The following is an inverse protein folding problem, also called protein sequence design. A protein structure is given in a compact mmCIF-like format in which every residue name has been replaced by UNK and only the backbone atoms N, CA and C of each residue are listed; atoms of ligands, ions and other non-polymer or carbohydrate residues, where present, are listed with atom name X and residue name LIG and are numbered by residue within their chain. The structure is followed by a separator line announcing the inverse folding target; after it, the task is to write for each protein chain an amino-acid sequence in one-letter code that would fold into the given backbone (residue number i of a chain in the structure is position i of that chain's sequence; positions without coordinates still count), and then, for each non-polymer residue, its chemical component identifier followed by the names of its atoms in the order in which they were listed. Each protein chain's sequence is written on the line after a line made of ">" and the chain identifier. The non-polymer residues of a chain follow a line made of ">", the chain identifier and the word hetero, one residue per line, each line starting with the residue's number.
data_IF_110865384703
#
_entry.id   IF_110865384703
#
_cell.length_a   1.000
_cell.length_b   1.000
_cell.length_c   1.000
_cell.angle_alpha   90.00
_cell.angle_beta   90.00
_cell.angle_gamma   90.00
#
_symmetry.space_group_name_H-M   'P 1'
#
loop_
_entity.id
_entity.type
_entity.pdbx_description
1 polymer ?
#
# COMPACT_ATOMS: atom_id res chain seq x y z
N UNK A 1 -14.25 23.99 -11.18
CA UNK A 1 -14.76 23.13 -10.88
C UNK A 1 -16.43 23.45 -11.55
N UNK A 2 -17.09 22.87 -12.48
CA UNK A 2 -18.26 23.71 -13.17
C UNK A 2 -19.07 22.91 -12.23
N UNK A 3 -19.87 23.58 -11.69
CA UNK A 3 -21.38 23.22 -11.11
C UNK A 3 -22.35 22.70 -12.23
N UNK A 4 -22.56 21.49 -11.78
CA UNK A 4 -23.47 20.21 -12.59
C UNK A 4 -23.59 18.60 -12.52
N UNK A 5 -22.22 18.19 -11.70
CA UNK A 5 -22.32 16.77 -11.90
C UNK A 5 -22.21 16.29 -10.15
N UNK A 6 -22.99 16.26 -9.16
CA UNK A 6 -22.60 15.76 -7.86
C UNK A 6 -23.22 14.40 -8.61
N UNK A 7 -22.65 13.66 -8.81
CA UNK A 7 -22.97 12.28 -8.51
C UNK A 7 -23.12 11.69 -7.24
N UNK A 8 -24.50 11.51 -7.52
CA UNK A 8 -24.69 11.28 -5.64
C UNK A 8 -23.95 10.01 -5.22
N UNK A 9 -23.21 10.20 -4.06
CA UNK A 9 -22.39 9.33 -3.41
C UNK A 9 -23.16 8.13 -3.30
N UNK A 10 -22.12 7.12 -3.91
CA UNK A 10 -22.81 5.31 -3.85
C UNK A 10 -22.54 5.04 -2.03
N UNK A 11 -23.52 4.84 -1.72
CA UNK A 11 -23.31 4.26 -0.20
C UNK A 11 -23.29 2.36 -0.78
N UNK A 12 -22.68 2.06 0.11
CA UNK A 12 -22.30 0.57 0.48
C UNK A 12 -22.15 0.84 1.94
N UNK A 13 -22.73 -0.69 2.33
CA UNK A 13 -21.83 -1.36 3.46
C UNK A 13 -21.56 -2.20 3.66
N UNK A 14 -20.24 -2.32 4.52
CA UNK A 14 -18.86 -3.05 4.32
C UNK A 14 -17.71 -2.69 5.39
N UNK A 15 -17.06 -3.61 5.46
CA UNK A 15 -15.87 -3.55 6.89
C UNK A 15 -15.03 -3.03 6.48
N UNK A 16 -13.65 -2.26 7.07
CA UNK A 16 -12.74 -1.86 7.01
C UNK A 16 -11.80 -3.08 6.55
N UNK A 17 -11.31 -4.32 6.21
CA UNK A 17 -10.89 -4.91 5.32
C UNK A 17 -11.43 -4.59 3.88
N UNK A 18 -12.79 -5.03 4.08
CA UNK A 18 -13.14 -4.76 2.70
C UNK A 18 -13.07 -2.89 1.77
N UNK A 19 -13.25 -1.98 2.62
CA UNK A 19 -12.96 -0.69 2.23
C UNK A 19 -11.48 -0.28 1.79
N UNK A 20 -10.49 -0.78 2.16
CA UNK A 20 -8.95 -1.10 2.34
C UNK A 20 -8.64 -1.90 0.97
N UNK A 21 -9.45 -2.91 1.01
CA UNK A 21 -9.03 -4.00 -0.29
C UNK A 21 -9.65 -3.23 -1.65
N UNK A 22 -10.60 -2.97 -1.36
CA UNK A 22 -11.80 -2.05 -2.88
C UNK A 22 -11.22 -0.78 -2.98
N UNK A 23 -9.70 -0.05 -2.55
CA UNK A 23 -9.57 1.02 -2.81
C UNK A 23 -8.16 0.22 -3.65
N UNK A 24 -7.44 -0.11 -2.51
CA UNK A 24 -6.08 -1.13 -2.86
C UNK A 24 -6.47 -2.08 -4.47
N UNK A 25 -7.42 -2.48 -4.80
CA UNK A 25 -7.58 -3.55 -5.59
C UNK A 25 -7.87 -2.34 -7.04
N UNK A 26 -8.03 -1.43 -7.17
CA UNK A 26 -8.26 -0.31 -7.84
C UNK A 26 -7.06 0.42 -8.34
N UNK A 27 -5.95 0.26 -7.47
CA UNK A 27 -4.58 0.61 -8.08
C UNK A 27 -3.60 0.13 -8.21
N UNK A 28 -3.83 -1.41 -7.75
CA UNK A 28 -2.79 -2.36 -7.70
C UNK A 28 -2.85 -3.22 -9.34
N UNK A 29 -1.70 -3.84 -9.86
CA UNK A 29 -1.83 -4.50 -10.59
C UNK A 29 -1.31 -5.79 -10.12
N UNK A 30 -0.05 -6.39 -9.01
CA UNK A 30 0.16 -7.17 -8.50
C UNK A 30 -0.06 -7.24 -6.81
N UNK A 31 -0.62 -7.97 -6.62
CA UNK A 31 -0.96 -8.12 -5.03
C UNK A 31 0.18 -9.33 -4.09
N UNK A 32 0.84 -9.25 -3.66
CA UNK A 32 1.79 -10.19 -3.35
C UNK A 32 1.73 -10.28 -1.64
N UNK A 33 1.12 -11.59 -1.00
CA UNK A 33 0.31 -11.73 -0.11
C UNK A 33 1.20 -13.25 0.86
N UNK A 34 0.91 -13.28 2.01
CA UNK A 34 0.90 -14.04 2.97
C UNK A 34 -0.12 -13.99 3.88
N UNK A 35 -1.02 -14.61 3.60
CA UNK A 35 -2.60 -13.51 4.58
C UNK A 35 -2.18 -14.17 6.03
N UNK A 36 -2.35 -12.99 7.14
CA UNK A 36 -2.64 -12.88 8.27
C UNK A 36 -3.60 -12.28 9.45
N UNK A 37 -3.97 -12.99 10.51
CA UNK A 37 -5.36 -12.85 11.04
C UNK A 37 -4.79 -11.06 12.17
N UNK A 38 -5.72 -10.05 11.44
CA UNK A 38 -6.90 -9.50 10.98
C UNK A 38 -7.12 -8.86 9.79
N UNK A 39 -5.74 -9.34 9.11
CA UNK A 39 -5.50 -8.26 7.85
C UNK A 39 -5.81 -9.44 6.70
N UNK A 40 -6.02 -10.94 7.23
CA UNK A 40 -5.81 -11.65 6.30
C UNK A 40 -7.33 -11.53 4.82
N UNK A 41 -8.07 -10.98 5.45
CA UNK A 41 -9.67 -10.57 4.57
C UNK A 41 -10.13 -9.70 3.62
N UNK A 42 -8.76 -9.03 3.93
CA UNK A 42 -8.37 -7.62 2.58
C UNK A 42 -7.83 -9.04 1.67
N UNK A 43 -6.71 -9.88 1.70
CA UNK A 43 -6.08 -10.41 0.75
C UNK A 43 -7.10 -11.48 0.10
N UNK A 44 -7.91 -12.31 1.40
CA UNK A 44 -9.34 -12.67 0.51
C UNK A 44 -10.05 -11.95 -0.40
N UNK A 45 -10.40 -11.12 -0.34
CA UNK A 45 -11.58 -9.85 -1.20
C UNK A 45 -10.60 -10.00 -2.33
N UNK A 46 -9.25 -9.37 -2.47
CA UNK A 46 -8.53 -9.50 -3.60
C UNK A 46 -8.17 -10.78 -4.78
N UNK A 47 -7.83 -11.70 -4.14
CA UNK A 47 -8.35 -12.79 -4.36
C UNK A 47 -9.46 -13.21 -5.47
N UNK A 48 -10.41 -13.29 -4.39
CA UNK A 48 -11.59 -13.35 -4.99
C UNK A 48 -12.11 -12.89 -5.90
N UNK A 49 -11.43 -11.29 -5.90
CA UNK A 49 -12.15 -10.36 -6.99
C UNK A 49 -11.59 -10.44 -8.09
N UNK A 50 -9.94 -10.71 -8.19
CA UNK A 50 -9.12 -11.56 -9.53
C UNK A 50 -9.78 -12.89 -9.86
N UNK A 51 -9.83 -13.41 -9.41
CA UNK A 51 -10.84 -14.44 -9.70
C UNK A 51 -11.59 -14.69 -10.58
N UNK A 52 -12.82 -13.92 -10.22
CA UNK A 52 -14.18 -12.85 -10.62
C UNK A 52 -14.01 -12.03 -11.99
N UNK A 53 -12.92 -11.90 -12.51
CA UNK A 53 -11.93 -11.30 -13.39
C UNK A 53 -12.39 -9.47 -13.30
N UNK A 54 -12.46 -9.09 -11.96
CA UNK A 54 -13.01 -7.80 -11.45
C UNK A 54 -11.30 -7.04 -12.19
N UNK A 55 -11.77 -5.76 -12.96
CA UNK A 55 -10.96 -5.10 -13.73
C UNK A 55 -10.50 -3.96 -12.52
N UNK A 56 -9.26 -3.81 -12.46
CA UNK A 56 -8.42 -2.24 -11.84
C UNK A 56 -9.03 -1.20 -12.68
N UNK A 57 -8.31 0.22 -12.44
CA UNK A 57 -8.65 1.09 -12.89
C UNK A 57 -7.68 1.01 -13.79
N UNK A 58 -6.53 0.41 -14.54
CA UNK A 58 -5.78 0.11 -15.70
C UNK A 58 -6.35 -0.63 -16.37
N UNK A 59 -7.79 -1.24 -16.77
CA UNK A 59 -8.59 -2.31 -16.93
C UNK A 59 -7.64 -3.34 -17.27
N UNK A 60 -7.12 -3.77 -15.82
CA UNK A 60 -6.41 -5.45 -15.59
C UNK A 60 -7.11 -6.18 -14.73
N UNK A 61 -6.87 -7.22 -14.76
CA UNK A 61 -7.40 -8.45 -13.16
C UNK A 61 -5.94 -7.90 -12.76
N UNK A 62 -5.88 -7.49 -11.37
CA UNK A 62 -5.00 -7.96 -10.15
C UNK A 62 -4.37 -9.36 -10.59
N UNK A 63 -2.88 -9.15 -10.57
CA UNK A 63 -2.12 -10.80 -10.57
C UNK A 63 -2.17 -11.04 -8.53
N UNK A 64 -2.40 -11.80 -8.29
CA UNK A 64 -2.50 -12.26 -6.72
C UNK A 64 -1.56 -13.54 -7.11
N UNK A 65 -0.35 -13.13 -6.12
CA UNK A 65 0.63 -14.05 -5.36
C UNK A 65 0.57 -14.34 -3.88
N UNK A 66 0.54 -15.70 -3.87
CA UNK A 66 0.59 -16.23 -2.55
C UNK A 66 1.96 -16.51 -2.26
N UNK A 67 2.91 -16.05 -1.40
CA UNK A 67 4.33 -16.27 -1.00
C UNK A 67 4.45 -17.37 -0.24
N UNK A 68 5.20 -18.10 0.70
CA UNK A 68 5.76 -18.81 1.56
C UNK A 68 5.88 -17.82 2.82
N UNK A 69 5.77 -16.90 2.90
CA UNK A 69 6.26 -15.63 4.41
C UNK A 69 6.05 -14.31 4.00
N UNK A 70 5.94 -13.62 4.95
CA UNK A 70 5.87 -12.50 4.81
C UNK A 70 7.13 -11.55 4.67
N UNK A 71 7.63 -11.92 4.69
CA UNK A 71 9.42 -11.68 4.30
C UNK A 71 9.33 -12.08 2.47
N UNK A 72 8.95 -13.12 2.35
CA UNK A 72 8.65 -13.30 0.55
C UNK A 72 7.91 -12.47 -0.03
N UNK A 73 6.66 -12.08 0.84
CA UNK A 73 5.93 -11.44 -0.06
C UNK A 73 6.23 -9.68 -0.09
N UNK A 74 6.91 -9.22 0.48
CA UNK A 74 7.74 -8.15 0.89
C UNK A 74 9.15 -8.02 -0.60
N UNK A 75 9.37 -9.18 -0.40
CA UNK A 75 10.48 -9.11 -1.24
C UNK A 75 9.73 -9.57 -2.95
N UNK A 76 8.71 -9.88 -3.13
CA UNK A 76 7.75 -9.87 -4.20
C UNK A 76 7.52 -8.43 -4.60
N UNK A 77 6.95 -8.00 -3.64
CA UNK A 77 6.19 -6.44 -3.78
C UNK A 77 7.57 -5.61 -4.04
N UNK A 78 8.82 -5.76 -3.67
CA UNK A 78 10.16 -4.92 -3.70
C UNK A 78 10.37 -5.42 -5.28
N UNK A 79 10.55 -6.76 -5.34
CA UNK A 79 10.64 -6.95 -7.00
C UNK A 79 10.20 -6.74 -8.29
N UNK A 80 8.47 -6.69 -8.17
CA UNK A 80 7.23 -6.06 -8.88
C UNK A 80 7.58 -4.63 -8.94
N UNK A 81 7.39 -3.94 -7.65
CA UNK A 81 7.78 -2.12 -7.98
C UNK A 81 9.06 -1.94 -8.85
N UNK A 82 9.76 -2.88 -8.56
CA UNK A 82 11.40 -2.61 -9.52
C UNK A 82 10.86 -2.37 -10.80
N UNK A 83 10.19 -3.91 -11.06
CA UNK A 83 9.94 -3.71 -13.03
C UNK A 83 8.50 -3.08 -13.25
N UNK A 84 8.62 -2.14 -12.41
CA UNK A 84 7.52 -1.15 -12.60
C UNK A 84 5.95 -1.31 -12.90
N UNK A 85 5.62 -2.15 -11.85
CA UNK A 85 4.22 -2.95 -11.81
C UNK A 85 3.74 -2.23 -10.02
N UNK A 86 2.92 -1.56 -10.33
CA UNK A 86 2.11 -1.10 -8.99
C UNK A 86 1.56 -2.05 -7.86
N UNK A 87 2.04 -2.34 -7.04
CA UNK A 87 1.95 -3.22 -5.84
C UNK A 87 2.24 -3.06 -5.09
N UNK A 88 1.35 -3.88 -4.18
CA UNK A 88 0.70 -3.92 -3.10
C UNK A 88 0.40 -4.99 -1.98
N UNK A 89 0.66 -4.76 -0.70
CA UNK A 89 0.46 -6.41 0.51
C UNK A 89 -0.30 -6.60 1.53
N UNK A 90 -0.73 -6.80 1.85
CA UNK A 90 -1.87 -6.45 3.28
C UNK A 90 -1.19 -8.00 4.51
N UNK A 91 -1.25 -6.68 5.85
CA UNK A 91 -0.77 -7.91 6.81
C UNK A 91 -0.91 -7.11 7.67
N UNK A 92 -0.03 -7.87 8.87
CA UNK A 92 -0.58 -7.57 10.71
C UNK A 92 0.78 -8.37 11.64
N UNK A 93 0.96 -7.49 12.60
CA UNK A 93 2.22 -7.97 13.61
C UNK A 93 3.14 -8.39 13.56
N UNK A 94 3.36 -9.31 13.87
CA UNK A 94 5.09 -10.04 13.34
C UNK A 94 5.05 -10.30 11.83
N UNK A 95 3.86 -10.25 10.97
CA UNK A 95 4.29 -10.73 9.66
C UNK A 95 4.59 -9.04 8.93
N UNK A 96 4.24 -7.77 9.40
CA UNK A 96 4.73 -6.72 9.31
C UNK A 96 6.10 -6.32 9.48
N UNK A 97 6.57 -6.96 10.99
CA UNK A 97 8.15 -7.19 11.75
C UNK A 97 9.43 -7.88 10.20
N UNK A 98 8.48 -8.72 10.11
CA UNK A 98 9.03 -9.66 8.60
C UNK A 98 9.39 -8.90 7.80
N UNK A 99 8.95 -7.83 7.35
CA UNK A 99 9.01 -7.15 6.15
C UNK A 99 9.94 -6.02 5.89
N UNK A 100 10.06 -5.46 7.48
CA UNK A 100 10.78 -4.38 8.10
C UNK A 100 12.15 -4.13 6.52
N UNK A 101 12.99 -5.23 6.62
CA UNK A 101 14.11 -5.17 5.79
C UNK A 101 13.87 -5.24 4.29
N UNK A 102 12.61 -4.76 3.69
CA UNK A 102 12.50 -4.68 2.67
C UNK A 102 11.42 -3.39 2.45
N UNK A 103 10.91 -3.12 4.29
CA UNK A 103 10.28 -2.08 3.60
C UNK A 103 11.51 -0.70 3.82
N UNK A 104 12.97 -1.03 4.08
CA UNK A 104 13.67 0.08 3.99
C UNK A 104 14.35 0.17 2.87
N UNK A 105 14.60 -1.30 1.66
CA UNK A 105 14.56 -1.09 0.30
C UNK A 105 13.44 -0.13 -0.05
N UNK A 106 12.36 -0.58 -0.15
CA UNK A 106 11.34 0.08 -0.97
C UNK A 106 11.49 1.98 -0.76
N UNK A 107 11.54 2.53 0.91
CA UNK A 107 11.98 3.56 0.89
C UNK A 107 12.60 4.54 0.60
N UNK A 108 13.97 3.80 0.74
CA UNK A 108 15.32 4.24 0.03
C UNK A 108 15.48 4.28 -1.41
N UNK A 109 14.35 3.42 -1.85
CA UNK A 109 14.55 3.28 -3.48
C UNK A 109 13.10 4.23 -3.98
N UNK A 110 12.63 4.76 -3.14
CA UNK A 110 11.55 5.94 -3.75
C UNK A 110 10.45 4.79 -4.62
N UNK A 111 10.30 3.88 -4.21
CA UNK A 111 9.47 2.95 -5.04
C UNK A 111 7.91 3.36 -4.23
N UNK A 112 6.95 3.49 -4.91
CA UNK A 112 5.61 4.16 -4.72
C UNK A 112 4.97 2.81 -4.59
N UNK A 113 4.40 2.41 -2.99
CA UNK A 113 3.33 1.22 -2.90
C UNK A 113 2.48 1.63 -1.55
N UNK A 114 2.02 1.12 -1.31
CA UNK A 114 1.14 0.93 -0.15
C UNK A 114 0.89 -0.40 0.39
N UNK A 115 1.85 -0.12 2.23
CA UNK A 115 1.02 -1.45 2.85
C UNK A 115 -0.44 -1.40 3.43
N UNK A 116 -1.14 -2.30 3.27
CA UNK A 116 -2.09 -1.96 4.59
C UNK A 116 -2.36 -3.17 5.54
N UNK A 117 -2.32 -2.05 6.36
CA UNK A 117 -2.29 -3.33 8.27
C UNK A 117 -3.11 -2.74 8.89
N UNK A 118 -4.29 -4.32 9.12
CA UNK A 118 -5.31 -4.77 10.38
C UNK A 118 -4.50 -4.14 11.57
N UNK A 119 -3.86 -3.20 11.94
CA UNK A 119 -2.58 -3.26 13.13
C UNK A 119 -3.16 -4.21 14.36
N UNK A 120 -2.37 -4.99 14.95
CA UNK A 120 -2.25 -6.04 16.11
C UNK A 120 -1.21 -6.20 16.49
N UNK A 121 -1.36 -6.48 18.08
CA UNK A 121 -0.73 -6.53 19.05
C UNK A 121 0.69 -8.00 18.70
N UNK A 122 1.70 -7.04 19.27
CA UNK A 122 2.67 -8.22 19.19
C UNK A 122 2.96 -9.51 19.82
N UNK A 123 3.11 -10.74 19.48
CA UNK A 123 3.40 -11.58 20.04
C UNK A 123 4.26 -11.33 21.31
N UNK A 124 4.33 -12.39 22.65
CA UNK A 124 5.72 -11.50 23.44
C UNK A 124 5.37 -13.22 24.75
N UNK A 125 5.12 -12.61 25.80
CA UNK A 125 5.31 -13.46 26.20
C UNK A 125 3.42 -14.72 26.29
N UNK A 126 2.67 -14.06 24.74
CA UNK A 126 1.79 -14.88 24.62
C UNK A 126 1.08 -14.03 23.44
N UNK A 127 0.71 -14.69 22.69
CA UNK A 127 -0.15 -14.23 21.60
C UNK A 127 -1.83 -13.37 22.22
N UNK A 128 -1.70 -12.00 21.11
CA UNK A 128 -2.63 -11.62 21.44
C UNK A 128 -3.28 -11.31 19.98
N UNK A 129 -4.61 -11.87 19.09
CA UNK A 129 -5.03 -11.22 17.63
C UNK A 129 -5.26 -10.26 17.57
N UNK A 130 -5.59 -9.67 19.19
CA UNK A 130 -6.43 -7.80 18.59
C UNK A 130 -5.41 -6.57 18.57
N UNK A 131 -6.68 -5.88 18.13
CA UNK A 131 -6.21 -4.52 17.90
C UNK A 131 -4.99 -3.70 18.64
N UNK A 132 -3.78 -3.18 17.96
CA UNK A 132 -2.89 -2.75 19.02
C UNK A 132 -2.05 -1.95 17.69
N UNK A 133 -1.24 -1.03 18.08
CA UNK A 133 -0.23 -0.23 17.73
C UNK A 133 1.49 -0.64 17.59
N UNK A 134 1.52 -1.66 18.44
CA UNK A 134 2.82 -2.02 18.55
C UNK A 134 3.27 -2.64 17.16
N UNK A 135 2.98 -2.92 16.13
CA UNK A 135 3.12 -3.46 15.03
C UNK A 135 3.93 -2.47 14.01
N UNK A 136 3.05 -1.45 14.23
CA UNK A 136 2.61 -0.53 13.08
C UNK A 136 4.26 0.89 13.59
N UNK A 137 3.64 0.78 14.98
CA UNK A 137 4.77 1.78 15.69
C UNK A 137 6.57 0.87 15.69
N UNK A 138 6.48 -0.50 15.52
CA UNK A 138 8.03 -1.19 15.40
C UNK A 138 8.43 -0.25 14.15
N UNK A 139 7.40 -0.59 13.47
CA UNK A 139 7.80 -0.17 11.74
C UNK A 139 8.21 0.91 11.20
N UNK A 140 7.56 1.63 11.67
CA UNK A 140 8.10 3.65 11.75
C UNK A 140 8.90 4.23 11.29
N UNK A 141 10.85 3.29 11.59
CA UNK A 141 11.26 3.53 10.86
C UNK A 141 12.17 3.44 9.51
N UNK A 142 10.87 2.71 9.29
CA UNK A 142 11.41 2.54 7.59
C UNK A 142 11.12 2.96 6.71
N UNK A 143 10.85 4.47 6.77
CA UNK A 143 10.95 5.48 6.02
C UNK A 143 9.53 5.73 5.18
N UNK A 144 8.66 4.64 5.59
CA UNK A 144 7.18 5.05 4.92
C UNK A 144 6.52 5.66 5.79
N UNK A 145 5.41 7.01 4.87
CA UNK A 145 4.42 7.31 5.55
C UNK A 145 3.39 7.17 6.56
N UNK A 146 2.67 7.43 7.48
CA UNK A 146 2.08 6.83 7.93
C UNK A 146 0.52 7.21 8.22
N UNK A 147 -0.52 6.42 7.30
CA UNK A 147 -1.87 6.95 8.08
C UNK A 147 -3.20 6.21 8.77
N UNK A 148 -3.27 6.55 9.80
CA UNK A 148 -4.30 6.16 10.63
C UNK A 148 -5.48 6.32 10.44
N UNK A 149 -6.18 5.49 10.54
CA UNK A 149 -7.79 5.25 10.18
C UNK A 149 -8.50 4.88 11.45
N UNK A 150 -9.38 5.64 11.91
CA UNK A 150 -10.33 5.19 12.94
C UNK A 150 -12.00 4.79 12.55
N UNK A 151 -12.06 5.33 11.69
CA UNK A 151 -13.56 4.58 10.94
C UNK A 151 -13.57 3.70 9.66
N UNK A 152 -14.58 3.23 9.01
CA UNK A 152 -14.48 2.48 8.00
C UNK A 152 -14.76 3.71 6.84
N UNK A 153 -15.32 4.46 7.10
CA UNK A 153 -15.41 5.77 6.13
C UNK A 153 -13.87 5.98 5.75
N UNK A 154 -12.82 6.75 6.55
CA UNK A 154 -11.16 6.99 6.93
C UNK A 154 -10.63 6.07 6.02
N UNK A 155 -11.17 4.26 6.40
CA UNK A 155 -10.63 3.72 5.34
C UNK A 155 -10.23 3.84 4.33
N UNK A 156 -11.40 3.70 3.78
CA UNK A 156 -11.85 4.01 2.62
C UNK A 156 -11.19 5.43 1.47
N UNK A 157 -11.60 6.58 2.44
CA UNK A 157 -10.79 7.95 1.78
C UNK A 157 -9.55 7.89 2.16
N UNK A 158 -9.06 7.66 3.09
CA UNK A 158 -6.95 7.84 3.29
C UNK A 158 -6.75 6.15 2.53
N UNK A 159 -7.22 5.07 2.13
CA UNK A 159 -6.61 4.16 1.27
C UNK A 159 -6.24 5.08 -0.36
N UNK A 160 -7.38 5.41 -0.49
CA UNK A 160 -7.13 6.46 -1.91
C UNK A 160 -6.38 7.11 -1.36
N UNK A 161 -6.24 8.06 -0.55
CA UNK A 161 -4.75 9.33 -0.19
C UNK A 161 -3.61 8.43 -0.36
N UNK A 162 -3.25 7.48 0.50
CA UNK A 162 -2.40 6.57 0.20
C UNK A 162 -1.86 6.51 -0.78
N UNK A 163 -2.10 5.64 -2.00
CA UNK A 163 -2.40 5.09 -3.21
C UNK A 163 -2.38 6.35 -4.33
N UNK A 164 -2.72 7.30 -4.24
CA UNK A 164 -2.74 8.57 -5.05
C UNK A 164 -1.15 9.57 -4.87
N UNK A 165 -0.99 9.57 -3.24
CA UNK A 165 0.12 9.94 -2.80
C UNK A 165 1.51 9.60 -3.20
N UNK A 166 1.29 8.05 -2.86
CA UNK A 166 3.06 7.54 -2.98
C UNK A 166 3.20 7.34 -4.69
N UNK A 167 2.02 7.80 -5.60
CA UNK A 167 2.21 7.96 -7.23
C UNK A 167 3.24 9.24 -7.38
N UNK A 168 2.57 9.96 -6.78
CA UNK A 168 3.08 11.79 -7.06
C UNK A 168 4.31 11.39 -5.92
N UNK A 169 4.33 11.37 -4.72
CA UNK A 169 5.81 11.64 -3.98
C UNK A 169 7.08 10.59 -3.92
N UNK A 170 6.52 9.80 -4.48
CA UNK A 170 7.22 8.21 -4.74
C UNK A 170 7.65 7.61 -3.19
N UNK A 171 7.07 8.87 -2.31
CA UNK A 171 7.22 7.61 -0.90
C UNK A 171 6.70 6.90 -0.52
N UNK A 172 7.08 5.50 -0.32
CA UNK A 172 5.94 4.64 -0.05
C UNK A 172 5.08 4.75 1.11
N UNK A 173 3.93 4.09 1.16
CA UNK A 173 2.88 4.47 2.57
C UNK A 173 2.59 3.34 3.59
N UNK A 174 2.34 3.35 4.20
CA UNK A 174 1.81 2.46 5.20
C UNK A 174 0.52 2.88 5.91
N UNK A 175 -0.82 2.41 6.26
CA UNK A 175 -2.12 2.55 5.65
C UNK A 175 -2.94 1.37 6.64
N UNK A 176 -2.92 2.11 7.94
CA UNK A 176 -3.26 1.45 8.92
C UNK A 176 -4.68 1.35 9.32
N UNK A 177 -5.52 1.02 10.33
CA UNK A 177 -6.42 0.93 11.23
C UNK A 177 -6.46 -0.15 12.26
N UNK A 178 -7.29 0.02 13.24
CA UNK A 178 -7.51 -0.98 14.44
C UNK A 178 -7.87 -2.63 13.58
N UNK A 179 -6.97 -3.48 14.02
CA UNK A 179 -7.71 -5.15 13.86
C UNK A 179 -8.58 -5.07 14.73
N UNK A 180 -9.69 -6.02 14.54
CA UNK A 180 -10.77 -6.75 14.77
C UNK A 180 -11.83 -4.90 15.27
N UNK A 181 -11.14 -4.25 15.45
CA UNK A 181 -11.92 -2.77 15.48
C UNK A 181 -12.22 -2.38 14.01
N UNK A 182 -11.88 -1.50 14.22
CA UNK A 182 -12.55 -0.96 12.50
C UNK A 182 -11.88 -1.66 11.32
N UNK A 183 -11.55 -3.05 11.41
CA UNK A 183 -10.87 -3.54 10.07
C UNK A 183 -12.34 -4.85 9.90
N UNK A 184 -13.36 -5.05 11.41
CA UNK A 184 -14.40 -5.94 10.85
C UNK A 184 -15.76 -4.84 11.55
N UNK A 185 -15.82 -3.50 11.91
CA UNK A 185 -17.17 -2.91 11.94
C UNK A 185 -17.54 -2.50 10.82
N UNK A 186 -18.34 -2.89 10.75
CA UNK A 186 -19.57 -2.87 9.63
C UNK A 186 -20.23 -1.48 9.49
N UNK A 187 -19.72 -0.99 8.47
CA UNK A 187 -20.79 0.56 8.44
C UNK A 187 -21.01 0.92 7.16
N UNK A 188 -22.28 1.56 7.12
CA UNK A 188 -22.45 2.32 5.61
C UNK A 188 -22.02 3.27 5.45
N UNK A 189 -20.99 3.66 4.42
CA UNK A 189 -20.16 4.76 3.75
C UNK A 189 -20.50 5.10 2.33
N UNK A 190 -19.76 6.28 2.40
CA UNK A 190 -19.69 6.79 0.87
C UNK A 190 -18.58 5.96 0.32
N UNK A 191 -19.19 4.94 -1.02
CA UNK A 191 -17.75 4.25 -1.88
C UNK A 191 -17.17 5.51 -3.09
N UNK A 192 -15.76 5.02 -3.27
CA UNK A 192 -15.68 5.84 -4.06
C UNK A 192 -15.27 4.36 -5.23
N UNK A 193 -15.41 5.06 -6.26
CA UNK A 193 -15.97 4.02 -7.28
C UNK A 193 -14.36 4.33 -8.57
N UNK A 194 -14.80 3.02 -9.53
CA UNK A 194 -13.17 2.91 -10.17
C UNK A 194 -13.03 4.06 -10.90
N UNK A 195 -14.08 5.19 -11.40
CA UNK A 195 -13.88 6.41 -12.13
C UNK A 195 -13.79 7.32 -11.65
N UNK A 196 -14.11 7.15 -9.89
CA UNK A 196 -13.74 8.99 -9.48
C UNK A 196 -12.06 8.42 -9.30
N UNK A 197 -11.60 7.07 -8.96
CA UNK A 197 -10.18 7.08 -8.58
C UNK A 197 -9.31 7.05 -9.40
N UNK A 198 -9.75 6.50 -10.67
CA UNK A 198 -8.88 7.30 -11.84
C UNK A 198 -8.75 8.41 -12.42
N UNK A 199 -9.52 8.96 -12.16
CA UNK A 199 -9.68 10.46 -12.64
C UNK A 199 -8.75 11.46 -11.74
N UNK A 200 -8.37 11.26 -10.53
CA UNK A 200 -7.48 11.49 -9.53
C UNK A 200 -5.79 11.05 -9.76
N UNK A 201 -5.46 10.19 -10.10
CA UNK A 201 -4.29 9.67 -10.46
C UNK A 201 -3.61 10.48 -11.55
N UNK A 202 -2.36 10.69 -10.88
CA UNK A 202 -1.33 11.62 -11.80
C UNK A 202 -0.47 10.56 -12.39
N UNK A 203 -0.88 10.77 -13.72
CA UNK A 203 -0.45 10.24 -14.98
C UNK A 203 1.05 10.32 -15.01
N UNK A 204 1.37 11.43 -14.79
CA UNK A 204 2.74 12.53 -14.89
C UNK A 204 3.59 11.45 -14.13
N UNK A 205 3.34 11.23 -12.81
CA UNK A 205 3.84 10.84 -11.57
C UNK A 205 3.78 9.06 -12.16
N UNK A 206 2.92 8.43 -12.56
CA UNK A 206 2.79 7.23 -13.23
C UNK A 206 3.74 6.82 -13.92
N UNK A 207 3.71 8.11 -15.04
CA UNK A 207 4.48 7.48 -16.33
C UNK A 207 5.99 7.26 -15.88
N UNK A 208 6.85 8.49 -15.07
CA UNK A 208 8.00 8.47 -14.22
C UNK A 208 8.21 7.14 -13.83
N UNK A 209 7.34 6.68 -12.70
CA UNK A 209 7.59 5.55 -12.05
C UNK A 209 7.82 4.41 -13.08
N UNK A 210 6.85 3.80 -14.19
CA UNK A 210 7.40 3.18 -15.40
C UNK A 210 8.55 3.31 -15.67
N UNK A 211 9.09 4.70 -16.22
CA UNK A 211 9.67 4.91 -16.94
C UNK A 211 11.34 4.27 -16.36
N UNK A 212 11.39 4.63 -14.83
CA UNK A 212 12.72 4.25 -14.28
C UNK A 212 12.46 2.57 -13.39
N UNK A 213 11.49 1.69 -14.63
CA UNK A 213 11.25 0.64 -14.17
C UNK A 213 12.52 -0.12 -14.95
N UNK A 214 12.91 -1.17 -13.98
CA UNK A 214 14.36 -2.39 -14.72
C UNK A 214 14.09 -2.61 -16.21
N UNK A 215 14.88 -2.72 -16.90
CA UNK A 215 14.30 -2.43 -18.87
C UNK A 215 15.58 -3.20 -19.56
N UNK A 216 15.86 -4.75 -19.85
CA UNK A 216 16.72 -4.58 -20.83
C UNK A 216 17.32 -3.80 -21.63
N UNK A 217 16.23 -3.15 -22.53
CA UNK A 217 16.77 -2.56 -23.37
C UNK A 217 17.43 -0.99 -22.92
N UNK A 218 17.24 -0.78 -21.48
CA UNK A 218 17.80 0.28 -20.97
C UNK A 218 18.60 0.05 -19.30
N UNK A 219 19.56 -0.90 -19.64
CA UNK A 219 20.19 -1.16 -18.24
C UNK A 219 20.65 -0.30 -17.63
N UNK A 220 20.20 -0.59 -16.03
CA UNK A 220 20.58 0.17 -15.18
C UNK A 220 21.19 -0.45 -13.76
N UNK A 221 22.18 0.05 -13.02
CA UNK A 221 22.00 -0.62 -11.63
C UNK A 221 21.51 -0.14 -10.46
N UNK A 222 21.16 -1.01 -9.60
CA UNK A 222 20.48 -0.05 -8.46
C UNK A 222 20.44 -0.92 -7.03
N UNK A 223 20.74 -0.60 -6.16
CA UNK A 223 20.61 -1.44 -4.89
C UNK A 223 21.89 -1.80 -4.41
N UNK A 224 22.83 -1.41 -5.25
CA UNK A 224 24.67 -1.89 -4.94
C UNK A 224 24.89 -1.03 -3.49
N UNK A 225 26.07 -1.87 -3.51
CA UNK A 225 26.84 -1.09 -2.01
C UNK A 225 27.91 0.38 -2.56
N UNK A 226 27.44 1.18 -1.38
CA UNK A 226 28.04 2.37 -2.23
C UNK A 226 29.10 2.82 -0.46
N UNK A 227 30.26 3.70 -0.96
CA UNK A 227 30.86 3.89 0.25
C UNK A 227 30.44 4.87 1.11
N UNK A 228 31.04 5.09 2.08
CA UNK A 228 29.72 5.94 3.21
C UNK A 228 29.83 6.89 2.43
N UNK A 229 30.52 7.94 2.03
CA UNK A 229 30.82 9.47 1.08
C UNK A 229 29.67 9.81 0.52
N UNK A 230 29.50 8.41 -0.54
CA UNK A 230 27.67 8.43 -1.60
C UNK A 230 27.17 8.42 -1.02
N UNK A 231 27.02 7.10 -0.04
CA UNK A 231 25.65 6.84 0.51
C UNK A 231 24.85 8.08 1.48
N UNK A 232 25.48 8.75 2.23
CA UNK A 232 25.33 9.53 3.00
C UNK A 232 24.51 10.75 2.19
N UNK A 233 24.76 11.14 0.90
CA UNK A 233 24.94 12.06 0.27
C UNK A 233 23.09 11.96 -0.90
N UNK A 234 23.20 10.31 -1.14
CA UNK A 234 21.84 9.99 -1.52
C UNK A 234 21.10 9.70 -0.53
N UNK A 235 21.38 9.27 0.68
CA UNK A 235 20.32 9.67 1.97
C UNK A 235 19.77 10.94 1.76
N UNK A 236 21.18 11.89 2.00
CA UNK A 236 20.43 13.05 2.57
C UNK A 236 19.50 13.36 0.94
N UNK A 237 19.70 13.49 -0.30
CA UNK A 237 18.66 13.66 -1.84
C UNK A 237 17.32 13.37 -1.08
N UNK A 238 17.09 12.38 -0.51
CA UNK A 238 15.91 11.83 -0.66
C UNK A 238 15.21 12.65 0.36
N UNK A 239 15.41 13.51 1.45
CA UNK A 239 14.66 14.51 1.85
C UNK A 239 13.47 15.33 1.58
N UNK A 240 14.09 15.60 -0.29
CA UNK A 240 13.21 16.71 -0.45
C UNK A 240 11.75 16.19 -1.03
N UNK A 241 11.90 14.55 -0.91
CA UNK A 241 10.54 13.85 -1.39
C UNK A 241 10.01 13.76 -0.15
N UNK A 242 10.09 13.46 1.09
CA UNK A 242 9.97 13.51 2.48
C UNK A 242 8.83 15.09 2.54
N UNK A 243 9.91 16.12 2.71
CA UNK A 243 9.36 17.55 2.36
C UNK A 243 8.24 17.50 1.51
N UNK A 244 7.85 16.92 0.66
CA UNK A 244 6.88 17.02 -0.35
C UNK A 244 5.53 16.91 0.07
N UNK A 245 5.53 15.44 1.46
CA UNK A 245 4.71 15.10 1.27
C UNK A 245 3.22 15.33 1.63
N UNK A 246 3.71 16.55 2.74
CA UNK A 246 2.25 16.89 3.27
C UNK A 246 1.73 18.20 2.36
N UNK A 247 2.35 18.39 0.97
CA UNK A 247 1.92 19.45 0.21
C UNK A 247 0.97 18.59 -0.54
N UNK A 248 1.00 17.31 -0.74
CA UNK A 248 0.77 16.68 -1.84
C UNK A 248 -0.59 16.14 -1.84
#
# INVERSE_FOLDING_TARGET
>A
WKEGDFLMAKMKTMDGNCAAAHVAYAFTEVAAIYPITPSSTMAEYVDSWAAEDRRNIFGQTVRVVEMQSEAGAAGAVHGSLQAGALTTTYTASQGLLLMIPNMYKIAGELLPCVFHVSARALATHALSIFGDHQDVMAARQTGFAMLAEGSVQEVMDLAAVAHLATIKSRVPFMNFFDGFRTSHEIQKIESLENEDLAHLIDQEGLAEFRKRALNPSAPVARGMAENPDVYFQHREAANSYYEAVPGI
#
